data_IF_105670709364
#
_entry.id   IF_105670709364
#
_cell.length_a   1.000
_cell.length_b   1.000
_cell.length_c   1.000
_cell.angle_alpha   90.00
_cell.angle_beta   90.00
_cell.angle_gamma   90.00
#
_symmetry.space_group_name_H-M   'P 1'
#
loop_
_entity.id
_entity.type
_entity.pdbx_description
1 polymer ?
#
# COMPACT_ATOMS: atom_id res chain seq x y z
N UNK A 1 -27.82 -17.28 -26.53
CA UNK A 1 -26.63 -16.51 -25.71
C UNK A 1 -27.07 -15.97 -24.20
N UNK A 2 -26.30 -16.20 -23.15
CA UNK A 2 -26.57 -15.75 -21.92
C UNK A 2 -25.79 -14.47 -21.38
N UNK A 3 -24.94 -14.53 -22.01
CA UNK A 3 -23.96 -13.47 -21.62
C UNK A 3 -23.25 -12.71 -22.57
N UNK A 4 -23.07 -11.93 -23.83
CA UNK A 4 -21.66 -11.54 -24.58
C UNK A 4 -21.47 -10.11 -24.30
N UNK A 5 -20.31 -9.87 -24.66
CA UNK A 5 -19.82 -8.66 -24.41
C UNK A 5 -18.42 -8.64 -25.43
N UNK A 6 -18.02 -7.07 -25.64
CA UNK A 6 -16.29 -6.87 -26.12
C UNK A 6 -15.71 -6.10 -26.35
N UNK A 7 -14.89 -6.08 -26.10
CA UNK A 7 -13.63 -5.02 -25.11
C UNK A 7 -12.78 -4.72 -25.67
N UNK A 8 -11.68 -3.80 -25.62
CA UNK A 8 -10.86 -3.05 -25.59
C UNK A 8 -9.80 -4.17 -24.99
N UNK A 9 -8.49 -5.01 -25.00
CA UNK A 9 -7.72 -5.72 -24.39
C UNK A 9 -7.54 -4.85 -22.92
N UNK A 10 -6.62 -3.43 -23.38
CA UNK A 10 -6.58 -2.15 -21.93
C UNK A 10 -6.75 -1.91 -21.39
N UNK A 11 -8.45 -1.90 -21.44
CA UNK A 11 -9.38 -1.39 -20.62
C UNK A 11 -9.95 -2.66 -20.01
N UNK A 12 -9.79 -3.89 -20.45
CA UNK A 12 -10.24 -4.91 -19.54
C UNK A 12 -9.28 -5.05 -18.50
N UNK A 13 -7.76 -5.41 -19.22
CA UNK A 13 -6.70 -5.92 -18.13
C UNK A 13 -6.74 -4.80 -17.52
N UNK A 14 -6.85 -3.30 -17.64
CA UNK A 14 -6.64 -2.42 -16.12
C UNK A 14 -8.01 -2.66 -15.16
N UNK A 15 -9.17 -2.76 -15.79
CA UNK A 15 -9.77 -3.52 -14.77
C UNK A 15 -9.74 -4.92 -14.20
N UNK A 16 -9.52 -5.59 -15.07
CA UNK A 16 -8.92 -6.89 -13.95
C UNK A 16 -7.74 -7.03 -12.78
N UNK A 17 -7.14 -5.95 -13.40
CA UNK A 17 -5.65 -5.49 -12.18
C UNK A 17 -6.43 -5.29 -10.85
N UNK A 18 -6.92 -4.11 -11.00
CA UNK A 18 -7.84 -3.38 -9.70
C UNK A 18 -8.37 -4.81 -8.89
N UNK A 19 -9.13 -5.67 -9.84
CA UNK A 19 -10.09 -7.14 -9.24
C UNK A 19 -9.06 -7.71 -8.62
N UNK A 20 -8.09 -7.92 -9.00
CA UNK A 20 -7.01 -9.08 -8.39
C UNK A 20 -6.59 -8.42 -7.32
N UNK A 21 -6.06 -7.17 -7.33
CA UNK A 21 -5.61 -6.82 -5.98
C UNK A 21 -6.59 -7.29 -4.45
N UNK A 22 -7.80 -7.46 -5.08
CA UNK A 22 -8.55 -7.73 -3.86
C UNK A 22 -8.88 -9.45 -3.84
N UNK A 23 -8.71 -10.07 -4.98
CA UNK A 23 -9.13 -11.46 -5.21
C UNK A 23 -8.16 -12.33 -4.45
N UNK A 24 -8.33 -13.11 -3.67
CA UNK A 24 -7.56 -14.14 -2.47
C UNK A 24 -6.94 -15.09 -3.89
N UNK A 25 -5.89 -15.56 -3.45
CA UNK A 25 -5.11 -16.88 -4.07
C UNK A 25 -5.70 -17.88 -4.03
N UNK A 26 -5.96 -18.20 -2.98
CA UNK A 26 -6.66 -19.34 -2.61
C UNK A 26 -7.64 -18.84 -1.19
N UNK A 27 -9.06 -19.57 -1.76
CA UNK A 27 -9.98 -19.85 -1.04
C UNK A 27 -11.15 -20.62 -0.94
N UNK A 28 -11.70 -21.34 0.35
CA UNK A 28 -12.84 -22.12 0.06
C UNK A 28 -13.74 -20.95 0.04
N UNK A 29 -13.69 -19.99 -0.07
CA UNK A 29 -15.35 -19.28 -0.96
C UNK A 29 -14.94 -19.39 -2.26
N UNK A 30 -15.46 -19.58 -2.98
CA UNK A 30 -15.54 -19.75 -4.70
C UNK A 30 -15.38 -17.81 -5.32
N UNK A 31 -16.62 -17.18 -4.30
CA UNK A 31 -16.86 -15.61 -4.05
C UNK A 31 -14.98 -14.46 -4.27
N UNK A 32 -14.30 -15.26 -3.54
CA UNK A 32 -13.12 -14.58 -3.09
C UNK A 32 -12.54 -14.46 -4.13
N UNK A 33 -12.32 -15.84 -4.90
CA UNK A 33 -11.29 -15.95 -6.26
C UNK A 33 -11.87 -15.71 -7.26
N UNK A 34 -13.52 -15.14 -7.76
CA UNK A 34 -14.00 -14.85 -8.84
C UNK A 34 -14.38 -13.68 -9.14
N UNK A 35 -14.56 -13.07 -9.98
CA UNK A 35 -15.03 -11.57 -10.51
C UNK A 35 -16.05 -11.72 -11.32
N UNK A 36 -16.95 -10.87 -11.04
CA UNK A 36 -18.23 -10.87 -11.36
C UNK A 36 -18.71 -9.57 -12.61
N UNK A 37 -18.82 -10.08 -13.98
CA UNK A 37 -19.22 -9.34 -14.92
C UNK A 37 -20.95 -9.24 -14.93
N UNK A 38 -21.42 -7.68 -15.13
CA UNK A 38 -23.16 -7.22 -14.87
C UNK A 38 -22.93 -6.80 -16.27
N UNK A 39 -23.54 -6.69 -17.41
CA UNK A 39 -24.34 -5.70 -18.38
C UNK A 39 -25.80 -5.60 -18.62
N UNK A 40 -26.67 -6.11 -17.49
CA UNK A 40 -27.52 -5.51 -17.41
C UNK A 40 -28.28 -4.38 -17.48
N UNK A 41 -27.57 -3.92 -16.64
CA UNK A 41 -27.67 -2.34 -17.07
C UNK A 41 -27.94 -1.33 -18.43
N UNK A 42 -27.42 -2.14 -19.33
CA UNK A 42 -27.90 -2.18 -21.01
C UNK A 42 -26.83 -0.88 -21.11
N UNK A 43 -26.83 0.34 -21.77
CA UNK A 43 -26.51 1.53 -22.73
C UNK A 43 -24.52 0.85 -22.73
N UNK A 44 -24.75 -0.18 -23.10
CA UNK A 44 -22.96 -0.56 -23.98
C UNK A 44 -22.18 -0.47 -22.11
N UNK A 45 -22.41 -0.45 -21.23
CA UNK A 45 -21.66 -0.46 -19.88
C UNK A 45 -21.75 -1.96 -19.21
N UNK A 46 -20.49 -1.85 -18.68
CA UNK A 46 -20.62 -3.37 -18.07
C UNK A 46 -20.07 -3.19 -16.67
N UNK A 47 -20.87 -3.33 -15.65
CA UNK A 47 -20.00 -3.57 -14.28
C UNK A 47 -19.48 -4.46 -14.11
N UNK A 48 -18.08 -4.47 -13.00
CA UNK A 48 -17.56 -5.54 -12.56
C UNK A 48 -17.56 -5.58 -11.28
N UNK A 49 -17.17 -7.12 -10.97
CA UNK A 49 -17.56 -6.40 -9.26
C UNK A 49 -16.14 -7.78 -8.51
N UNK A 50 -15.68 -7.59 -7.47
CA UNK A 50 -14.80 -8.63 -6.68
C UNK A 50 -14.69 -8.14 -5.36
N UNK A 51 -14.48 -9.37 -4.50
CA UNK A 51 -14.80 -9.02 -3.04
C UNK A 51 -14.35 -10.23 -2.32
N UNK A 52 -13.76 -9.97 -1.24
CA UNK A 52 -13.14 -11.02 -0.34
C UNK A 52 -13.72 -10.59 0.91
N UNK A 53 -15.12 -10.07 0.97
CA UNK A 53 -16.26 -9.86 2.14
C UNK A 53 -15.60 -9.04 2.83
N UNK A 54 -14.51 -8.58 3.16
CA UNK A 54 -14.12 -7.10 4.34
C UNK A 54 -13.72 -6.06 3.15
N UNK A 55 -12.59 -6.46 2.34
CA UNK A 55 -12.75 -5.42 1.16
C UNK A 55 -13.83 -6.41 -0.19
N UNK A 56 -14.09 -5.01 -1.36
CA UNK A 56 -15.00 -4.95 -2.06
C UNK A 56 -14.29 -3.95 -3.14
N UNK A 57 -14.17 -4.36 -4.56
CA UNK A 57 -14.03 -3.21 -6.04
C UNK A 57 -15.54 -3.44 -6.91
N UNK A 58 -15.44 -2.91 -7.16
CA UNK A 58 -16.55 -2.35 -8.21
C UNK A 58 -16.49 -1.08 -8.91
N UNK A 59 -16.17 -1.70 -10.60
CA UNK A 59 -16.12 -0.47 -11.42
C UNK A 59 -17.00 -1.07 -12.51
N UNK A 60 -17.39 0.18 -12.97
CA UNK A 60 -18.35 0.24 -14.65
C UNK A 60 -17.27 1.15 -15.62
N UNK A 61 -17.40 0.53 -16.59
CA UNK A 61 -16.50 0.72 -17.85
C UNK A 61 -17.57 0.25 -18.98
N UNK A 62 -17.19 0.69 -20.31
CA UNK A 62 -17.44 1.07 -21.65
C UNK A 62 -17.00 -0.09 -22.39
N UNK A 63 -18.33 -0.95 -23.40
CA UNK A 63 -18.19 -2.37 -24.31
C UNK A 63 -19.39 -2.23 -24.68
N UNK A 64 -18.94 -3.20 -26.21
CA UNK A 64 -19.96 -3.49 -26.69
C UNK A 64 -20.95 -4.55 -26.08
N UNK A 65 -21.94 -4.57 -26.27
CA UNK A 65 -22.64 -5.71 -25.24
C UNK A 65 -24.07 -6.12 -26.47
N UNK A 66 -23.47 -7.19 -26.68
CA UNK A 66 -24.41 -8.16 -28.22
C UNK A 66 -25.28 -8.71 -26.88
N UNK A 67 -24.94 -9.46 -25.54
CA UNK A 67 -26.28 -9.95 -25.09
C UNK A 67 -25.87 -9.44 -23.53
N UNK A 68 -26.99 -8.94 -23.07
CA UNK A 68 -26.86 -8.42 -22.04
C UNK A 68 -27.14 -9.65 -20.69
N UNK A 69 -26.25 -9.95 -19.68
CA UNK A 69 -26.54 -11.09 -18.58
C UNK A 69 -25.35 -10.83 -17.73
N UNK A 70 -24.82 -12.07 -16.79
CA UNK A 70 -24.21 -12.12 -15.93
C UNK A 70 -23.43 -13.52 -15.94
N UNK A 71 -22.07 -13.34 -15.89
CA UNK A 71 -20.97 -13.71 -15.26
C UNK A 71 -19.94 -13.94 -14.40
N UNK A 72 -19.60 -15.12 -13.63
CA UNK A 72 -18.87 -15.08 -12.60
C UNK A 72 -17.32 -15.55 -13.31
N UNK A 73 -16.33 -15.62 -13.48
CA UNK A 73 -14.88 -16.11 -14.07
C UNK A 73 -14.15 -15.71 -12.90
N UNK A 74 -13.07 -17.15 -12.69
CA UNK A 74 -11.81 -17.05 -11.92
C UNK A 74 -11.00 -15.83 -12.10
N UNK A 75 -10.54 -14.72 -11.34
CA UNK A 75 -10.24 -13.45 -11.31
C UNK A 75 -8.75 -13.89 -12.25
N UNK A 76 -7.94 -14.07 -10.93
CA UNK A 76 -6.39 -14.33 -11.47
C UNK A 76 -6.08 -15.19 -13.09
N UNK A 77 -6.92 -16.23 -13.26
CA UNK A 77 -6.61 -16.86 -14.25
C UNK A 77 -6.86 -16.20 -15.44
N UNK A 78 -7.97 -15.28 -15.45
CA UNK A 78 -8.65 -14.46 -16.58
C UNK A 78 -7.69 -13.24 -16.83
N UNK A 79 -6.91 -12.51 -15.43
CA UNK A 79 -6.18 -11.76 -15.79
C UNK A 79 -4.96 -12.24 -16.05
N UNK A 80 -4.34 -12.97 -16.06
CA UNK A 80 -2.92 -14.08 -16.50
C UNK A 80 -2.83 -14.19 -17.98
N UNK A 81 -4.44 -14.61 -18.46
CA UNK A 81 -4.57 -14.92 -19.88
C UNK A 81 -4.47 -13.58 -20.55
N UNK A 82 -5.84 -12.77 -19.90
CA UNK A 82 -5.50 -11.60 -21.30
C UNK A 82 -4.39 -10.72 -21.37
N UNK A 83 -3.52 -10.70 -20.37
CA UNK A 83 -2.27 -10.18 -20.41
C UNK A 83 -1.19 -10.82 -20.86
N UNK A 84 -1.14 -12.10 -20.92
CA UNK A 84 -0.52 -12.70 -22.46
C UNK A 84 -1.29 -12.53 -23.46
N UNK A 85 -2.30 -11.99 -23.73
CA UNK A 85 -2.99 -11.83 -25.50
C UNK A 85 -2.39 -10.75 -26.06
N UNK A 86 -2.06 -10.58 -27.92
CA UNK A 86 -2.20 -9.71 -28.19
C UNK A 86 -3.06 -8.44 -28.09
N UNK A 87 -2.33 -7.24 -28.36
CA UNK A 87 -3.31 -5.74 -28.39
C UNK A 87 -4.55 -6.06 -29.12
N UNK A 88 -5.68 -6.57 -28.93
CA UNK A 88 -6.86 -6.93 -29.68
C UNK A 88 -8.36 -6.62 -28.96
N UNK A 89 -9.53 -7.34 -29.83
CA UNK A 89 -10.58 -7.25 -29.21
C UNK A 89 -10.54 -8.05 -28.53
N UNK A 90 -11.31 -7.92 -27.20
CA UNK A 90 -11.53 -9.49 -26.12
C UNK A 90 -13.21 -9.69 -26.42
N UNK A 91 -13.42 -10.71 -26.61
CA UNK A 91 -14.87 -10.81 -26.38
C UNK A 91 -15.34 -12.01 -25.75
N UNK A 92 -15.67 -11.79 -24.69
CA UNK A 92 -16.33 -12.59 -23.88
C UNK A 92 -17.49 -13.10 -23.57
N UNK A 93 -17.99 -14.75 -23.98
CA UNK A 93 -19.32 -14.61 -24.08
C UNK A 93 -19.69 -16.20 -23.00
N UNK A 94 -20.78 -16.45 -22.93
CA UNK A 94 -21.99 -17.76 -22.14
C UNK A 94 -22.45 -18.48 -22.98
N UNK A 95 -23.08 -18.92 -23.49
CA UNK A 95 -24.48 -19.82 -23.46
C UNK A 95 -24.89 -20.73 -23.00
N UNK A 96 -24.27 -21.34 -22.01
CA UNK A 96 -24.34 -21.55 -20.46
C UNK A 96 -23.83 -21.07 -19.47
N UNK A 97 -24.22 -21.05 -18.11
CA UNK A 97 -24.00 -20.36 -17.04
C UNK A 97 -22.69 -20.59 -16.44
N UNK A 98 -22.07 -21.91 -16.79
CA UNK A 98 -20.47 -21.97 -16.54
C UNK A 98 -19.85 -21.96 -17.33
N UNK A 99 -20.39 -22.52 -18.61
CA UNK A 99 -19.05 -22.17 -19.58
C UNK A 99 -18.99 -20.63 -20.48
N UNK A 100 -17.73 -19.79 -19.80
CA UNK A 100 -17.87 -18.96 -20.34
C UNK A 100 -16.39 -19.04 -21.61
N UNK A 101 -16.53 -18.68 -22.69
CA UNK A 101 -15.80 -18.57 -23.61
C UNK A 101 -15.16 -17.08 -23.88
N UNK A 102 -13.80 -16.99 -23.52
CA UNK A 102 -13.13 -16.11 -23.81
C UNK A 102 -12.13 -16.17 -25.83
N UNK A 103 -12.18 -14.74 -26.47
CA UNK A 103 -11.65 -14.76 -27.33
C UNK A 103 -10.67 -13.89 -27.80
N UNK A 104 -10.01 -13.98 -28.32
CA UNK A 104 -9.02 -12.93 -29.19
C UNK A 104 -8.06 -13.22 -30.75
N UNK A 105 -8.90 -12.89 -31.52
CA UNK A 105 -8.27 -12.97 -32.77
C UNK A 105 -8.62 -14.81 -33.04
N UNK A 106 -7.41 -15.38 -32.87
CA UNK A 106 -7.28 -16.78 -33.26
C UNK A 106 -7.79 -17.34 -31.83
N UNK A 107 -7.26 -17.03 -31.01
CA UNK A 107 -7.26 -17.48 -29.49
C UNK A 107 -8.11 -17.63 -29.02
N UNK A 108 -9.06 -18.96 -28.29
CA UNK A 108 -10.35 -19.41 -27.75
C UNK A 108 -10.30 -20.02 -26.42
N UNK A 109 -10.43 -19.74 -25.54
CA UNK A 109 -10.36 -20.35 -24.44
C UNK A 109 -11.66 -20.45 -23.41
N UNK A 110 -12.08 -21.54 -23.17
CA UNK A 110 -13.39 -22.22 -22.01
C UNK A 110 -12.76 -21.74 -20.41
N UNK A 111 -13.67 -21.36 -19.81
CA UNK A 111 -12.92 -20.95 -18.61
C UNK A 111 -14.63 -21.51 -18.04
N UNK A 112 -14.05 -22.37 -16.81
CA UNK A 112 -15.49 -22.51 -16.16
C UNK A 112 -15.66 -21.55 -14.76
N UNK A 113 -16.62 -21.41 -14.76
CA UNK A 113 -17.33 -19.94 -13.85
C UNK A 113 -17.84 -20.57 -12.67
N UNK A 114 -18.73 -19.92 -12.15
CA UNK A 114 -19.49 -20.09 -10.65
C UNK A 114 -20.84 -19.35 -10.97
N UNK A 115 -22.13 -19.59 -10.74
CA UNK A 115 -23.29 -19.39 -10.62
C UNK A 115 -22.88 -17.74 -10.13
N UNK A 116 -23.58 -16.20 -10.67
CA UNK A 116 -23.37 -15.29 -11.04
C UNK A 116 -24.14 -14.73 -9.71
N UNK A 117 -25.00 -15.63 -9.45
CA UNK A 117 -26.36 -14.88 -8.24
C UNK A 117 -25.72 -15.23 -6.92
N UNK A 118 -24.30 -15.74 -6.84
CA UNK A 118 -24.12 -15.99 -5.08
C UNK A 118 -23.25 -14.52 -4.63
N UNK A 119 -22.83 -13.94 -5.94
CA UNK A 119 -22.55 -12.44 -5.61
C UNK A 119 -23.08 -11.99 -4.45
N UNK A 120 -22.90 -11.02 -3.63
CA UNK A 120 -23.18 -9.74 -2.54
C UNK A 120 -23.47 -9.07 -3.68
N UNK A 121 -24.58 -7.89 -3.45
CA UNK A 121 -25.12 -6.96 -4.36
C UNK A 121 -23.72 -5.96 -3.93
N UNK A 122 -23.70 -4.84 -4.61
CA UNK A 122 -22.45 -4.11 -4.47
C UNK A 122 -22.96 -2.68 -3.75
N UNK A 123 -22.64 -2.34 -2.68
CA UNK A 123 -22.83 -1.47 -1.75
C UNK A 123 -23.00 -0.08 -2.74
N UNK A 124 -23.87 0.59 -2.25
CA UNK A 124 -23.91 1.86 -3.07
C UNK A 124 -22.99 3.09 -2.80
N UNK A 125 -22.52 3.58 -3.82
CA UNK A 125 -21.63 5.00 -3.40
C UNK A 125 -22.26 5.99 -2.69
N UNK A 126 -21.39 6.31 -1.65
CA UNK A 126 -22.46 7.28 -0.71
C UNK A 126 -21.70 8.50 -1.19
N UNK A 127 -22.17 9.64 -0.21
CA UNK A 127 -21.49 10.65 -0.77
C UNK A 127 -20.61 10.83 0.08
N UNK A 128 -19.65 11.87 -0.52
CA UNK A 128 -18.15 12.18 -0.45
C UNK A 128 -17.95 13.24 0.96
N UNK A 129 -17.21 12.94 2.26
CA UNK A 129 -16.94 13.50 2.99
C UNK A 129 -16.20 14.20 2.81
N UNK A 130 -15.07 14.23 2.14
CA UNK A 130 -13.56 14.90 2.00
C UNK A 130 -13.02 14.30 0.31
N UNK A 131 -11.91 14.62 0.00
CA UNK A 131 -11.29 14.76 -1.47
C UNK A 131 -10.17 14.66 -0.99
N UNK A 132 -9.22 13.74 -1.31
CA UNK A 132 -7.60 13.26 -1.41
C UNK A 132 -6.91 13.54 -2.75
N UNK A 133 -5.95 14.11 -3.34
CA UNK A 133 -5.23 14.03 -4.58
C UNK A 133 -4.42 12.86 -4.52
N UNK A 134 -4.60 12.10 -5.36
CA UNK A 134 -4.40 11.15 -5.89
C UNK A 134 -2.85 10.66 -5.57
N UNK A 135 -2.26 11.34 -6.68
CA UNK A 135 -1.45 11.76 -6.45
C UNK A 135 0.02 11.29 -4.95
N UNK A 136 -1.04 12.76 -4.13
CA UNK A 136 -0.33 12.64 -2.62
C UNK A 136 -0.92 11.31 -1.97
N UNK A 137 -1.53 10.61 -2.11
CA UNK A 137 -2.50 9.40 -1.12
C UNK A 137 -1.25 8.59 -1.44
N UNK A 138 -1.22 7.77 -3.03
CA UNK A 138 -0.39 7.08 -3.35
C UNK A 138 1.06 7.19 -2.94
N UNK A 139 1.69 8.42 -2.77
CA UNK A 139 2.96 8.84 -2.07
C UNK A 139 3.10 8.82 -0.69
N UNK A 140 1.81 9.03 -0.07
CA UNK A 140 1.94 8.98 1.54
C UNK A 140 1.63 7.35 2.07
N UNK A 141 0.77 6.62 1.18
CA UNK A 141 0.56 5.65 1.37
C UNK A 141 1.89 4.60 1.40
N UNK A 142 3.19 4.82 0.45
CA UNK A 142 4.18 4.08 0.30
C UNK A 142 5.03 4.32 0.74
N UNK A 143 5.20 5.39 1.37
CA UNK A 143 6.05 6.14 2.44
C UNK A 143 5.64 5.36 4.26
N UNK A 144 4.14 4.67 4.08
CA UNK A 144 3.69 4.67 5.51
C UNK A 144 3.73 2.99 5.61
N UNK A 145 3.14 1.97 4.33
CA UNK A 145 3.13 0.66 4.12
C UNK A 145 4.12 -0.04 5.07
N UNK A 146 5.07 0.65 4.82
CA UNK A 146 6.24 -0.53 5.48
C UNK A 146 6.12 -0.71 6.84
N UNK A 147 6.02 0.32 7.30
CA UNK A 147 5.97 0.06 9.03
C UNK A 147 4.94 -0.52 9.69
N UNK A 148 3.96 -0.82 8.54
CA UNK A 148 2.24 -1.72 8.85
C UNK A 148 3.53 -3.22 9.83
N UNK A 149 2.52 -3.34 10.62
CA UNK A 149 2.89 -4.51 11.82
C UNK A 149 2.49 -5.86 10.56
N UNK A 150 3.34 -7.06 10.15
CA UNK A 150 2.75 -7.71 9.38
C UNK A 150 1.84 -9.18 10.66
N UNK A 151 1.81 -8.89 11.49
CA UNK A 151 1.63 -9.96 12.44
C UNK A 151 -0.01 -9.67 12.47
N UNK A 152 -1.17 -10.39 11.98
CA UNK A 152 -2.30 -10.58 12.48
C UNK A 152 -2.82 -10.57 13.97
N UNK A 153 -2.34 -11.20 15.10
CA UNK A 153 -2.68 -11.01 16.35
C UNK A 153 -1.95 -9.84 16.89
N UNK A 154 -2.01 -8.86 16.03
CA UNK A 154 -1.77 -7.41 16.36
C UNK A 154 -2.80 -6.64 16.15
N UNK A 155 -4.15 -6.37 16.15
CA UNK A 155 -5.00 -6.52 14.93
C UNK A 155 -4.98 -5.13 14.42
N UNK A 156 -4.87 -4.08 15.59
CA UNK A 156 -4.37 -2.65 15.12
C UNK A 156 -3.42 -2.10 14.38
N UNK A 157 -1.89 -2.79 15.13
CA UNK A 157 -0.62 -2.26 14.38
C UNK A 157 -0.71 -2.85 12.80
N UNK A 158 -1.52 -3.85 12.67
CA UNK A 158 -1.92 -4.49 11.22
C UNK A 158 -2.56 -3.54 10.39
N UNK A 159 -2.81 -2.54 10.79
CA UNK A 159 -4.03 -1.53 10.15
C UNK A 159 -2.79 -0.41 10.74
N UNK A 160 -2.59 0.53 9.16
CA UNK A 160 -2.42 1.92 8.99
C UNK A 160 -3.35 2.84 9.71
N UNK A 161 -3.65 3.70 10.42
CA UNK A 161 -3.86 4.71 10.86
C UNK A 161 -4.29 6.07 9.70
N UNK A 162 -5.53 6.44 9.32
CA UNK A 162 -5.92 7.72 8.81
C UNK A 162 -6.56 8.57 10.10
N UNK A 163 -5.94 9.73 10.23
CA UNK A 163 -6.40 10.30 11.26
C UNK A 163 -6.81 12.03 10.65
N UNK A 164 -7.73 11.95 10.48
CA UNK A 164 -8.70 13.16 9.68
C UNK A 164 -8.77 14.19 10.40
N UNK A 165 -8.72 15.30 10.13
CA UNK A 165 -8.75 16.99 11.07
C UNK A 165 -9.23 18.06 10.31
N UNK A 166 -9.44 18.95 10.93
CA UNK A 166 -9.51 20.28 10.15
C UNK A 166 -8.35 21.02 10.16
N UNK A 167 -7.77 20.71 10.84
CA UNK A 167 -6.01 21.56 10.95
C UNK A 167 -5.07 20.25 9.84
N UNK A 168 -5.00 19.09 10.24
CA UNK A 168 -4.44 17.76 9.51
C UNK A 168 -4.97 16.61 9.61
N UNK A 169 -4.49 16.35 8.68
CA UNK A 169 -4.23 15.01 8.16
C UNK A 169 -3.29 14.30 8.32
N UNK A 170 -3.26 13.01 8.96
CA UNK A 170 -2.23 12.12 9.47
C UNK A 170 -2.16 10.75 8.84
N UNK A 171 -1.38 10.55 8.68
CA UNK A 171 -1.30 8.80 8.39
C UNK A 171 0.27 8.07 8.62
N UNK A 172 -0.46 7.05 9.75
CA UNK A 172 0.58 6.45 10.75
C UNK A 172 0.35 5.52 10.62
N UNK A 173 1.61 4.57 10.48
CA UNK A 173 1.66 2.60 10.71
C UNK A 173 2.74 2.66 11.83
N UNK A 174 3.01 1.67 12.62
CA UNK A 174 3.71 1.34 13.22
C UNK A 174 3.67 0.04 13.45
N UNK A 175 4.75 -0.79 13.86
CA UNK A 175 5.20 -2.47 14.52
C UNK A 175 5.32 -2.54 15.97
N UNK A 176 5.42 -1.65 16.40
CA UNK A 176 5.94 -1.10 17.93
C UNK A 176 7.89 -0.83 17.88
N UNK A 177 8.53 -1.15 16.95
CA UNK A 177 9.97 -0.74 16.94
C UNK A 177 9.95 0.23 16.07
N UNK A 178 9.34 0.66 14.90
CA UNK A 178 9.39 1.81 14.28
C UNK A 178 8.03 2.53 13.90
N UNK A 179 8.07 3.51 13.72
CA UNK A 179 6.84 4.07 12.94
C UNK A 179 6.89 4.91 12.13
N UNK A 180 6.04 5.25 10.87
CA UNK A 180 6.11 5.95 9.68
C UNK A 180 4.88 6.98 9.83
N UNK A 181 5.15 8.06 9.99
CA UNK A 181 4.24 9.35 10.08
C UNK A 181 4.52 10.54 8.92
N UNK A 182 3.15 10.12 8.04
CA UNK A 182 3.03 11.75 7.17
C UNK A 182 1.98 12.57 7.76
N UNK A 183 2.29 13.63 7.60
CA UNK A 183 1.15 15.04 7.96
C UNK A 183 1.17 15.95 6.89
N UNK A 184 -0.23 16.06 6.54
CA UNK A 184 -0.67 16.99 5.63
C UNK A 184 -1.45 18.25 6.23
N UNK A 185 -1.89 18.78 5.19
CA UNK A 185 -2.79 19.92 5.68
C UNK A 185 -4.21 19.72 5.91
N UNK A 186 -5.39 20.10 6.98
CA UNK A 186 -6.56 19.38 7.21
C UNK A 186 -7.51 18.78 6.14
N UNK A 187 -8.24 17.92 5.75
CA UNK A 187 -8.48 17.46 4.74
C UNK A 187 -10.29 17.39 5.01
N UNK A 188 -10.67 17.28 6.70
CA UNK A 188 -12.23 17.15 6.91
C UNK A 188 -12.29 17.97 7.60
N UNK A 189 -13.52 18.39 7.64
CA UNK A 189 -14.10 19.27 8.56
C UNK A 189 -14.40 18.88 10.02
N UNK A 190 -14.48 17.25 10.20
CA UNK A 190 -14.61 16.41 11.12
C UNK A 190 -13.38 15.81 11.63
N UNK A 191 -13.41 15.41 13.27
CA UNK A 191 -11.69 14.83 13.53
C UNK A 191 -12.38 13.27 13.69
N UNK A 192 -11.85 12.62 12.43
CA UNK A 192 -12.01 11.48 12.49
C UNK A 192 -10.47 10.09 12.32
N UNK A 193 -10.87 9.32 12.77
CA UNK A 193 -9.58 8.28 13.13
C UNK A 193 -10.06 6.94 12.79
N UNK A 194 -9.56 6.64 11.77
CA UNK A 194 -10.04 5.61 10.69
C UNK A 194 -8.58 4.50 10.61
N UNK A 195 -8.69 2.84 11.17
CA UNK A 195 -8.45 1.76 10.75
C UNK A 195 -8.26 1.22 9.52
N UNK A 196 -7.19 1.66 8.41
CA UNK A 196 -6.95 1.03 7.58
C UNK A 196 -6.12 -0.22 7.42
N UNK A 197 -6.47 -1.52 7.11
CA UNK A 197 -5.99 -3.03 7.30
C UNK A 197 -5.26 -3.20 6.26
N UNK A 198 -4.12 -3.93 6.73
CA UNK A 198 -3.08 -3.87 5.60
C UNK A 198 -3.51 -4.35 4.40
N UNK A 199 -4.11 -4.98 4.42
CA UNK A 199 -4.46 -5.96 3.01
C UNK A 199 -5.09 -5.18 2.11
N UNK A 200 -5.62 -3.80 2.72
CA UNK A 200 -6.52 -3.27 1.60
C UNK A 200 -5.39 -1.71 0.87
N UNK A 201 -4.46 -1.86 1.83
CA UNK A 201 -3.34 -0.43 1.35
C UNK A 201 -3.08 -0.56 -0.25
N UNK A 202 -2.81 -2.03 -1.06
CA UNK A 202 -1.73 -2.18 -2.16
C UNK A 202 -2.83 -2.13 -3.23
N UNK A 203 -4.00 -2.39 -2.86
CA UNK A 203 -5.46 -1.99 -3.78
C UNK A 203 -6.09 -0.91 -3.75
N UNK A 204 -5.50 0.08 -2.85
CA UNK A 204 -5.91 1.45 -2.34
C UNK A 204 -4.71 2.12 -3.71
N UNK A 205 -3.28 2.33 -3.60
CA UNK A 205 -2.52 2.52 -3.57
C UNK A 205 -2.86 1.86 -5.74
N UNK A 206 -3.58 1.00 -5.60
CA UNK A 206 -3.79 0.91 -7.50
C UNK A 206 -4.98 1.93 -7.86
N UNK A 207 -5.81 1.80 -7.08
CA UNK A 207 -6.89 2.59 -7.32
C UNK A 207 -5.95 4.57 -7.46
N UNK A 208 -4.91 4.54 -6.77
CA UNK A 208 -5.05 6.34 -7.05
C UNK A 208 -4.44 6.53 -8.42
N UNK A 209 -3.39 5.01 -9.44
CA UNK A 209 -3.25 5.06 -10.18
C UNK A 209 -4.20 5.22 -11.37
N UNK A 210 -5.24 4.85 -11.16
CA UNK A 210 -6.80 4.67 -11.98
C UNK A 210 -7.68 6.29 -12.03
N UNK A 211 -7.13 7.05 -11.10
CA UNK A 211 -7.96 8.24 -11.19
C UNK A 211 -7.52 9.61 -12.04
N UNK A 212 -8.70 9.44 -13.10
CA UNK A 212 -8.59 9.75 -13.80
C UNK A 212 -8.41 11.82 -14.19
N UNK A 213 -9.23 12.05 -12.76
CA UNK A 213 -9.05 13.32 -12.45
C UNK A 213 -8.13 13.97 -11.12
N UNK A 214 -7.38 12.92 -11.22
CA UNK A 214 -5.95 13.41 -10.09
C UNK A 214 -6.68 13.37 -8.21
N UNK A 215 -8.08 12.76 -7.76
CA UNK A 215 -8.95 12.77 -7.24
C UNK A 215 -9.33 12.10 -6.54
N UNK A 216 -9.42 11.58 -5.35
CA UNK A 216 -10.10 10.28 -4.55
C UNK A 216 -11.05 11.11 -3.96
N UNK A 217 -12.31 10.93 -4.14
CA UNK A 217 -13.69 11.12 -3.19
C UNK A 217 -13.45 10.09 -2.47
N UNK A 218 -13.65 10.28 -1.20
CA UNK A 218 -13.80 9.32 0.74
C UNK A 218 -15.08 9.40 1.19
N UNK A 219 -15.78 8.23 1.32
CA UNK A 219 -16.92 8.30 1.88
C UNK A 219 -16.67 7.49 3.49
N UNK A 220 -17.31 7.59 4.34
CA UNK A 220 -17.23 6.81 5.56
C UNK A 220 -18.52 6.38 6.35
N UNK A 221 -18.90 4.82 6.85
CA UNK A 221 -20.22 4.78 7.55
C UNK A 221 -20.06 4.30 8.31
N UNK A 222 -20.57 3.57 9.34
CA UNK A 222 -20.58 3.05 10.31
C UNK A 222 -19.62 1.58 10.55
N UNK A 223 -19.92 0.81 9.15
CA UNK A 223 -18.98 -0.77 9.04
C UNK A 223 -17.17 0.10 7.86
N UNK A 224 -17.71 0.84 7.22
CA UNK A 224 -16.55 0.86 5.83
C UNK A 224 -16.14 2.21 5.51
N UNK A 225 -15.54 2.27 4.97
CA UNK A 225 -14.85 3.05 4.48
C UNK A 225 -14.49 3.25 2.80
N UNK A 226 -14.66 3.68 2.19
CA UNK A 226 -15.03 3.96 0.37
C UNK A 226 -14.43 4.66 -0.03
N UNK A 227 -13.67 4.64 -0.82
CA UNK A 227 -12.82 5.41 -2.06
C UNK A 227 -13.13 5.37 -3.26
N UNK A 228 -13.44 6.62 -4.46
CA UNK A 228 -13.95 6.43 -5.38
C UNK A 228 -13.36 6.87 -6.26
N UNK A 229 -12.40 6.66 -7.59
CA UNK A 229 -11.67 6.90 -8.15
C UNK A 229 -12.53 6.78 -9.69
N UNK A 230 -13.05 7.90 -10.15
CA UNK A 230 -13.84 8.13 -11.30
C UNK A 230 -15.33 7.10 -11.26
N UNK A 231 -15.21 6.27 -12.06
CA UNK A 231 -15.71 5.26 -11.78
C UNK A 231 -15.85 3.81 -11.03
N UNK A 232 -14.92 3.70 -10.01
CA UNK A 232 -14.32 3.06 -9.66
C UNK A 232 -14.17 2.95 -8.29
N UNK A 233 -15.19 2.11 -7.38
CA UNK A 233 -14.92 2.04 -5.71
C UNK A 233 -14.44 0.98 -5.40
N UNK A 234 -13.90 1.37 -3.94
CA UNK A 234 -13.16 0.71 -3.42
C UNK A 234 -13.63 0.42 -2.14
N UNK A 235 -14.06 -0.15 -1.44
CA UNK A 235 -14.86 -0.26 -0.14
C UNK A 235 -14.42 -1.11 1.02
N UNK A 236 -13.89 -0.50 1.88
CA UNK A 236 -13.07 -1.18 2.59
C UNK A 236 -13.90 -1.65 4.56
N UNK A 237 -13.77 -2.46 4.87
CA UNK A 237 -14.31 -2.93 6.08
C UNK A 237 -13.44 -2.49 7.13
N UNK A 238 -13.79 -1.06 8.07
CA UNK A 238 -13.20 -0.56 9.51
C UNK A 238 -12.97 -1.78 10.33
N UNK A 239 -11.76 -1.22 10.80
CA UNK A 239 -11.78 -2.16 11.64
C UNK A 239 -11.93 -1.48 13.19
N UNK A 240 -12.07 -1.97 13.84
CA UNK A 240 -12.59 -1.29 15.21
C UNK A 240 -11.55 -1.48 16.50
N UNK A 241 -11.01 -0.47 17.27
CA UNK A 241 -9.97 -0.41 18.38
C UNK A 241 -9.41 0.93 18.64
N UNK A 242 -8.34 1.10 19.26
CA UNK A 242 -7.75 2.29 19.63
C UNK A 242 -6.02 2.04 18.93
N UNK A 243 -5.87 2.87 18.27
CA UNK A 243 -4.40 2.85 17.53
C UNK A 243 -3.85 3.44 19.01
N UNK A 244 -2.46 3.04 19.22
CA UNK A 244 -1.98 3.25 20.36
C UNK A 244 -1.22 4.72 19.79
N UNK A 245 -0.82 5.72 21.21
CA UNK A 245 -1.03 7.06 21.69
C UNK A 245 1.15 6.81 20.57
N UNK A 246 0.75 7.38 19.31
CA UNK A 246 2.16 7.56 18.67
C UNK A 246 2.89 8.78 18.73
N UNK A 247 2.01 10.09 19.34
CA UNK A 247 2.75 10.91 19.84
C UNK A 247 3.41 10.93 20.89
N UNK A 248 3.75 10.09 21.58
CA UNK A 248 4.21 9.95 22.81
C UNK A 248 5.78 9.01 22.39
N UNK A 249 6.12 8.72 21.60
CA UNK A 249 7.11 8.44 21.09
C UNK A 249 7.86 9.18 19.97
N UNK A 250 7.14 10.06 19.30
CA UNK A 250 8.16 11.41 18.66
C UNK A 250 9.21 11.81 19.28
N UNK A 251 10.27 11.77 18.79
CA UNK A 251 11.19 12.50 19.31
C UNK A 251 10.91 14.37 19.54
N UNK A 252 11.29 14.48 20.30
CA UNK A 252 10.92 16.18 20.52
C UNK A 252 12.50 16.88 20.26
N UNK A 253 12.16 18.20 19.94
CA UNK A 253 13.35 19.20 19.19
C UNK A 253 14.39 19.02 19.64
N UNK A 254 14.93 18.41 20.77
CA UNK A 254 15.85 18.49 21.75
C UNK A 254 17.31 17.53 21.45
N UNK A 255 17.23 16.82 20.60
CA UNK A 255 18.36 16.32 19.95
C UNK A 255 19.17 17.02 19.07
N UNK A 256 20.46 15.97 19.01
CA UNK A 256 21.20 15.95 17.90
C UNK A 256 20.87 15.52 16.65
N UNK A 257 21.31 16.50 15.33
CA UNK A 257 21.33 16.22 14.09
C UNK A 257 22.49 16.59 13.33
N UNK A 258 22.00 15.30 12.65
CA UNK A 258 23.21 14.69 11.49
C UNK A 258 22.50 15.06 10.17
N UNK A 259 23.03 15.39 9.09
CA UNK A 259 23.00 15.47 7.76
C UNK A 259 23.80 14.67 6.81
N UNK A 260 23.24 13.22 6.59
CA UNK A 260 23.54 12.16 5.88
C UNK A 260 23.33 12.05 3.95
N UNK A 261 24.30 11.57 3.22
CA UNK A 261 23.39 11.41 2.01
C UNK A 261 22.91 9.96 2.28
N UNK A 262 21.59 10.21 1.48
CA UNK A 262 20.76 9.21 1.58
C UNK A 262 21.17 7.99 0.94
N UNK A 263 21.72 7.69 -0.59
CA UNK A 263 22.00 6.88 -1.13
C UNK A 263 23.39 6.12 -0.42
N UNK A 264 24.62 7.05 -0.02
CA UNK A 264 25.65 6.32 0.74
C UNK A 264 25.44 5.83 1.76
N UNK A 265 24.43 6.44 2.22
CA UNK A 265 23.87 6.19 3.76
C UNK A 265 23.29 4.26 3.70
N UNK A 266 22.21 4.10 2.57
CA UNK A 266 21.75 2.90 1.96
C UNK A 266 22.55 1.90 1.32
N UNK A 267 23.50 2.08 0.89
CA UNK A 267 24.66 1.58 0.32
C UNK A 267 25.55 1.16 1.41
N UNK A 268 26.00 2.21 2.62
CA UNK A 268 26.80 1.32 3.87
C UNK A 268 25.77 0.08 4.31
N UNK A 269 24.98 0.29 4.39
CA UNK A 269 23.92 -0.63 5.14
C UNK A 269 23.44 -1.59 4.78
N UNK A 270 23.25 -1.26 3.58
CA UNK A 270 23.02 -2.80 2.45
C UNK A 270 24.38 -4.00 2.33
N UNK A 271 25.68 -3.35 2.15
CA UNK A 271 26.76 -3.66 2.57
C UNK A 271 27.04 -4.52 3.97
N UNK A 272 26.76 -3.86 4.55
CA UNK A 272 26.78 -4.39 6.38
C UNK A 272 26.13 -5.15 6.56
N UNK A 273 24.96 -5.05 6.22
CA UNK A 273 24.18 -6.07 6.73
C UNK A 273 24.24 -7.08 6.19
N UNK A 274 25.06 -7.53 5.37
CA UNK A 274 25.16 -9.28 4.94
C UNK A 274 26.18 -9.81 5.87
N UNK A 275 27.05 -8.99 6.53
CA UNK A 275 27.37 -9.44 7.70
C UNK A 275 26.67 -9.36 9.41
N UNK A 276 25.77 -9.24 9.27
CA UNK A 276 24.88 -9.10 10.42
C UNK A 276 24.50 -10.69 10.91
N UNK A 277 24.14 -10.79 12.36
CA UNK A 277 23.34 -12.24 12.50
C UNK A 277 22.19 -12.17 12.15
N UNK A 278 21.83 -13.02 11.68
CA UNK A 278 20.29 -13.29 10.49
C UNK A 278 19.28 -13.84 11.57
N UNK A 279 19.67 -13.34 12.65
CA UNK A 279 18.11 -13.38 13.80
C UNK A 279 17.43 -12.13 13.97
N UNK A 280 18.33 -11.35 14.02
CA UNK A 280 18.22 -9.48 14.57
C UNK A 280 18.51 -8.68 13.53
N UNK A 281 19.65 -9.02 12.45
CA UNK A 281 19.84 -8.38 11.12
C UNK A 281 20.31 -6.82 11.64
N UNK A 282 21.05 -6.58 13.03
CA UNK A 282 21.54 -5.45 13.35
C UNK A 282 22.42 -4.96 12.95
N UNK A 283 22.61 -3.59 12.88
CA UNK A 283 23.53 -2.27 12.32
C UNK A 283 23.75 -1.74 13.02
N UNK A 284 25.43 -1.63 13.29
CA UNK A 284 25.92 -0.16 14.49
C UNK A 284 26.32 0.58 14.09
N UNK A 285 25.60 1.84 14.13
CA UNK A 285 25.81 3.06 13.62
C UNK A 285 26.51 4.20 14.52
N UNK A 286 27.57 4.13 14.38
CA UNK A 286 28.49 5.40 15.19
C UNK A 286 28.56 6.65 14.16
N UNK A 287 28.59 7.79 15.01
CA UNK A 287 28.69 8.97 15.05
C UNK A 287 29.94 9.39 15.68
N UNK A 288 30.94 10.20 15.25
CA UNK A 288 32.34 10.69 15.06
C UNK A 288 32.01 12.23 14.66
N UNK A 289 33.30 12.70 15.01
CA UNK A 289 33.93 13.99 14.12
C UNK A 289 33.66 13.85 12.49
N UNK A 290 33.02 14.40 11.98
CA UNK A 290 32.91 13.99 11.04
C UNK A 290 33.19 12.92 9.88
N UNK A 291 32.51 11.82 10.66
CA UNK A 291 32.61 10.20 10.43
C UNK A 291 31.10 9.57 10.93
N UNK A 292 30.33 8.93 9.72
CA UNK A 292 29.36 8.25 10.36
C UNK A 292 29.99 6.78 9.83
N UNK A 293 29.85 5.71 10.93
CA UNK A 293 30.08 4.56 10.72
C UNK A 293 29.26 3.50 10.47
N UNK A 294 28.62 2.95 10.17
CA UNK A 294 28.10 1.39 9.94
C UNK A 294 28.68 0.30 10.08
N UNK A 295 28.43 -0.53 10.86
CA UNK A 295 29.27 -2.10 11.20
C UNK A 295 28.58 -3.17 11.53
N UNK A 296 28.62 -4.15 10.66
CA UNK A 296 27.79 -5.44 11.22
C UNK A 296 29.45 -6.61 12.05
N UNK A 297 28.84 -7.53 12.42
CA UNK A 297 30.23 -8.82 12.93
C UNK A 297 29.46 -9.59 13.10
N UNK A 298 29.59 -11.04 12.87
CA UNK A 298 28.55 -12.21 12.80
C UNK A 298 30.27 -12.97 13.31
N UNK A 299 30.16 -14.31 14.27
CA UNK A 299 30.86 -15.39 14.38
C UNK A 299 30.85 -16.17 12.93
N UNK A 300 29.57 -16.10 12.52
CA UNK A 300 29.52 -16.99 11.34
C UNK A 300 30.40 -16.44 10.12
N UNK A 301 30.03 -14.98 9.62
CA UNK A 301 30.20 -14.63 8.17
C UNK A 301 31.62 -13.71 8.58
N UNK A 302 31.88 -13.32 9.80
CA UNK A 302 33.29 -11.83 9.66
C UNK A 302 32.82 -10.87 10.09
N UNK A 303 33.30 -10.02 9.54
CA UNK A 303 33.12 -8.31 9.80
C UNK A 303 33.00 -7.64 8.66
N UNK A 304 32.00 -6.35 8.53
CA UNK A 304 32.41 -5.26 7.65
C UNK A 304 32.14 -4.04 8.41
N UNK A 305 33.02 -3.00 7.36
CA UNK A 305 32.51 -1.60 8.32
C UNK A 305 32.59 -0.59 6.92
N UNK A 306 31.41 0.26 6.98
CA UNK A 306 31.61 1.10 5.97
C UNK A 306 31.46 2.80 6.86
N UNK A 307 32.22 3.92 5.76
CA UNK A 307 32.61 5.24 6.59
C UNK A 307 32.00 5.94 5.62
N UNK A 308 31.08 6.95 5.70
CA UNK A 308 30.45 8.10 5.57
C UNK A 308 31.06 9.37 5.95
N UNK A 309 31.41 10.14 5.14
CA UNK A 309 31.68 11.50 5.34
C UNK A 309 30.51 12.36 5.91
N UNK A 310 30.50 13.07 6.87
CA UNK A 310 29.12 13.71 7.30
C UNK A 310 30.02 15.06 8.17
N UNK A 311 29.40 16.32 8.21
CA UNK A 311 29.73 17.25 8.98
C UNK A 311 28.66 17.44 10.17
N UNK A 312 29.56 17.13 11.36
CA UNK A 312 29.43 16.66 12.95
C UNK A 312 30.40 16.90 13.43
N UNK A 313 29.95 17.97 14.61
CA UNK A 313 31.29 18.07 15.76
C UNK A 313 30.56 18.47 16.99
N UNK A 314 29.98 16.80 17.55
CA UNK A 314 29.22 16.87 18.73
C UNK A 314 30.15 15.75 18.93
N UNK A 315 29.53 15.59 20.72
CA UNK A 315 29.98 14.52 21.27
C UNK A 315 29.80 12.69 20.48
N UNK A 316 30.35 11.69 20.21
CA UNK A 316 30.31 10.47 19.99
C UNK A 316 29.20 9.96 20.33
N UNK A 317 28.38 9.15 19.31
CA UNK A 317 27.08 8.58 19.20
C UNK A 317 27.07 7.02 18.76
N UNK A 318 26.90 6.04 19.49
CA UNK A 318 27.04 4.21 19.01
C UNK A 318 25.27 4.10 19.87
N UNK A 319 24.56 3.33 18.41
CA UNK A 319 23.70 2.40 19.01
C UNK A 319 23.35 1.27 17.74
N UNK A 320 22.61 0.52 17.93
CA UNK A 320 22.13 -0.26 17.04
C UNK A 320 20.66 -0.28 16.84
N UNK A 321 20.94 -0.69 15.28
CA UNK A 321 18.88 -0.60 14.91
C UNK A 321 19.06 -1.74 13.97
N UNK A 322 17.96 -2.50 13.45
CA UNK A 322 17.93 -3.36 12.77
C UNK A 322 17.93 -2.58 10.99
N UNK A 323 18.64 -3.01 10.26
CA UNK A 323 19.33 -2.72 8.80
C UNK A 323 18.27 -2.70 8.09
N UNK A 324 16.81 -3.42 7.77
CA UNK A 324 15.96 -3.89 7.26
C UNK A 324 14.84 -1.85 7.28
N UNK A 325 14.91 -2.19 8.86
CA UNK A 325 13.67 -1.09 9.19
C UNK A 325 14.74 0.59 8.42
N UNK A 326 15.75 0.51 8.37
CA UNK A 326 16.49 1.84 8.14
C UNK A 326 16.78 1.56 6.56
N UNK A 327 16.77 0.93 5.45
CA UNK A 327 16.63 0.73 4.46
C UNK A 327 15.49 0.82 3.92
N UNK A 328 14.17 0.29 4.63
CA UNK A 328 12.71 0.57 3.86
C UNK A 328 12.95 2.32 4.15
N UNK A 329 12.69 2.62 4.78
CA UNK A 329 13.16 4.47 5.11
C UNK A 329 13.69 4.70 3.93
N UNK A 330 15.09 4.56 3.62
CA UNK A 330 15.80 5.03 2.83
C UNK A 330 15.05 4.90 1.47
N UNK A 331 14.96 4.16 0.84
CA UNK A 331 13.97 3.24 -0.07
C UNK A 331 12.86 3.93 -0.56
N UNK A 332 12.07 4.09 0.55
CA UNK A 332 10.54 5.21 0.12
C UNK A 332 11.04 6.53 0.53
N UNK A 333 12.35 7.28 0.66
CA UNK A 333 12.63 8.45 0.28
C UNK A 333 13.89 8.54 -0.89
N UNK A 334 13.51 7.71 -1.95
CA UNK A 334 14.29 7.77 -3.17
C UNK A 334 14.63 9.15 -3.77
N UNK A 335 13.31 9.95 -3.70
CA UNK A 335 13.30 11.65 -4.10
C UNK A 335 14.53 12.79 -3.29
N UNK A 336 14.61 12.17 -2.18
CA UNK A 336 15.60 13.26 -1.16
C UNK A 336 17.03 12.65 -1.45
N UNK A 337 17.99 13.95 -1.61
CA UNK A 337 19.62 13.02 -2.05
C UNK A 337 19.98 13.19 -0.71
N UNK A 338 19.48 14.09 0.54
CA UNK A 338 19.62 13.87 1.71
C UNK A 338 18.74 13.14 3.00
N UNK A 339 19.09 12.85 3.72
CA UNK A 339 18.22 12.83 5.32
C UNK A 339 18.74 13.47 6.61
N UNK A 340 17.86 13.86 7.29
CA UNK A 340 18.55 14.33 8.67
C UNK A 340 18.22 13.52 9.78
N UNK A 341 19.33 12.65 10.54
CA UNK A 341 19.18 11.37 11.48
C UNK A 341 19.47 12.06 12.30
N UNK A 342 18.30 12.23 13.83
CA UNK A 342 17.91 13.22 14.87
C UNK A 342 17.99 12.04 16.13
N UNK A 343 18.97 12.09 16.98
CA UNK A 343 19.33 11.20 18.32
C UNK A 343 19.94 11.93 19.87
N UNK A 344 19.32 11.59 20.51
CA UNK A 344 19.41 11.99 22.30
C UNK A 344 20.66 11.25 22.44
N UNK A 345 20.41 10.01 22.89
CA UNK A 345 21.08 8.97 23.60
C UNK A 345 20.95 7.10 23.27
N UNK A 346 21.72 6.96 23.17
CA UNK A 346 21.70 5.16 22.29
C UNK A 346 20.29 4.13 22.65
N UNK A 347 19.53 4.55 24.15
CA UNK A 347 18.66 4.01 24.45
C UNK A 347 17.12 4.87 23.87
N UNK A 348 17.00 6.00 23.54
CA UNK A 348 16.13 6.72 23.00
C UNK A 348 16.25 6.40 21.55
N UNK A 349 14.84 6.11 21.22
CA UNK A 349 14.36 6.41 19.54
C UNK A 349 14.84 7.17 18.65
N UNK A 350 15.58 7.09 17.29
CA UNK A 350 16.12 8.15 16.81
C UNK A 350 15.15 8.18 15.55
N UNK A 351 14.82 9.87 15.32
CA UNK A 351 14.45 10.26 14.10
C UNK A 351 14.93 10.55 12.90
N UNK A 352 14.39 10.17 11.67
CA UNK A 352 15.03 10.56 10.77
C UNK A 352 13.76 10.88 9.69
N UNK A 353 14.15 11.89 8.64
CA UNK A 353 13.71 12.58 8.09
C UNK A 353 14.03 13.12 6.65
N UNK A 354 13.40 13.62 5.60
CA UNK A 354 14.12 13.93 4.65
C UNK A 354 14.49 15.25 4.86
N UNK A 355 15.61 15.32 3.80
CA UNK A 355 16.66 16.53 4.28
C UNK A 355 16.11 18.02 4.28
N UNK A 356 15.67 17.78 2.50
CA UNK A 356 15.51 18.57 1.46
C UNK A 356 13.81 18.86 1.64
N UNK A 357 13.09 18.68 2.45
CA UNK A 357 11.45 19.10 3.01
C UNK A 357 10.99 17.53 2.05
N UNK A 358 9.62 17.45 2.51
CA UNK A 358 8.80 16.30 1.83
C UNK A 358 8.06 16.80 0.66
N UNK A 359 8.15 17.74 0.43
CA UNK A 359 6.94 18.42 -0.80
C UNK A 359 5.55 18.58 -0.30
N UNK A 360 4.62 18.36 -0.17
CA UNK A 360 3.48 18.74 0.07
C UNK A 360 2.95 18.30 1.78
N UNK A 361 3.71 17.62 1.84
CA UNK A 361 3.54 16.59 3.50
C UNK A 361 4.91 16.99 4.18
N UNK A 362 4.76 17.07 5.40
CA UNK A 362 5.85 16.39 6.44
C UNK A 362 5.91 14.80 6.33
N UNK A 363 7.20 14.42 6.80
CA UNK A 363 7.31 13.40 6.89
C UNK A 363 8.12 12.90 8.05
N UNK A 364 8.03 12.07 8.92
CA UNK A 364 9.20 11.74 9.94
C UNK A 364 8.59 10.53 9.91
N UNK A 365 10.21 9.52 10.42
CA UNK A 365 10.22 7.95 10.93
C UNK A 365 11.07 7.56 12.05
N UNK A 366 10.62 7.12 12.76
CA UNK A 366 11.08 6.69 14.40
C UNK A 366 11.38 5.46 14.15
N UNK A 367 13.02 5.04 14.53
CA UNK A 367 13.00 3.61 14.48
C UNK A 367 13.56 3.96 15.82
N UNK A 368 13.09 2.91 16.92
CA UNK A 368 13.88 1.83 18.10
C UNK A 368 14.84 1.50 18.30
N UNK A 369 16.15 1.47 18.81
CA UNK A 369 17.76 0.87 19.50
C UNK A 369 17.48 -0.68 19.71
N UNK A 370 17.85 -1.83 18.65
CA UNK A 370 18.06 -3.19 19.49
C UNK A 370 19.44 -3.05 20.09
N UNK A 371 19.77 -4.21 21.22
CA UNK A 371 20.89 -4.85 21.58
C UNK A 371 21.57 -5.51 20.55
N UNK A 372 23.11 -5.31 20.86
CA UNK A 372 24.04 -6.19 20.02
C UNK A 372 24.34 -7.56 21.06
N UNK A 373 23.86 -8.62 20.65
CA UNK A 373 23.82 -9.78 21.57
C UNK A 373 25.41 -10.37 21.17
#
# INVERSE_FOLDING_TARGET
MLFAIRSARRTLLAELAQALAISAHKSGSPIETHILFDSTAGFGRVSLQATNYDESYASTFNAQVDAPGRVALPTRRLHDYVRLLPDSEIAISASEPNAITVRAGCSKTLFTGIAPNVFPQASPARAPIFHLDSDILAAVLRRTKFAISPEDSRYVLNCLLLDLGPEHTRIVSTDGNRLALVELSGASAESLAILIPRGAIDPLIALTGAAGDNEIAVAVDDKRISFTAGARLLSIRKVTGNFPNYEAVLPTEQGREVKVGRQPFLDAIEHTMQFADSRKSAVKIQIRENILEVSAASSEYGEARECIEIEFNGEPFTAAYNASFLCDFLRATESSPRILFSFRDPQSAVGIRPGDGSGPFTYRYVVMPCTLS
#
